data_IF_416544293232
#
_entry.id   IF_416544293232
#
_cell.length_a   1.000
_cell.length_b   1.000
_cell.length_c   1.000
_cell.angle_alpha   90.00
_cell.angle_beta   90.00
_cell.angle_gamma   90.00
#
_symmetry.space_group_name_H-M   'P 1'
#
loop_
_entity.id
_entity.type
_entity.pdbx_description
1 polymer ?
#
# COMPACT_ATOMS: atom_id res chain seq x y z
N UNK A 1 1.56 14.15 7.16
CA UNK A 1 1.83 13.59 5.80
C UNK A 1 3.29 13.28 5.71
N UNK A 2 3.86 12.26 5.43
CA UNK A 2 5.40 11.73 5.86
C UNK A 2 5.73 11.63 4.73
N UNK A 3 4.91 10.54 3.97
CA UNK A 3 5.38 9.69 3.03
C UNK A 3 4.46 9.59 1.91
N UNK A 4 4.15 9.63 0.38
CA UNK A 4 3.04 9.50 -0.90
C UNK A 4 3.44 8.84 -1.53
N UNK A 5 2.52 7.60 -2.18
CA UNK A 5 3.25 6.80 -2.98
C UNK A 5 2.11 7.24 -4.69
N UNK A 6 2.39 6.68 -5.73
CA UNK A 6 1.74 6.98 -6.93
C UNK A 6 0.67 6.01 -6.93
N UNK A 7 -0.17 6.11 -7.84
CA UNK A 7 -1.09 4.43 -8.31
C UNK A 7 -0.06 4.12 -9.73
N UNK A 8 -0.47 2.84 -10.38
CA UNK A 8 -0.05 2.57 -10.86
C UNK A 8 -0.96 1.51 -11.82
N UNK A 9 0.11 0.54 -12.76
CA UNK A 9 -1.09 -0.53 -13.47
C UNK A 9 0.05 -2.02 -12.82
N UNK A 10 0.73 -1.99 -12.07
CA UNK A 10 1.51 -3.35 -11.60
C UNK A 10 1.97 -3.40 -10.15
N UNK A 11 1.44 -3.28 -9.04
CA UNK A 11 1.30 -3.29 -7.84
C UNK A 11 0.81 -4.23 -7.09
N UNK A 12 0.73 -4.25 -6.02
CA UNK A 12 -0.91 -4.48 -4.62
C UNK A 12 -1.71 -3.00 -4.51
N UNK A 13 -2.81 -3.41 -4.15
CA UNK A 13 -4.11 -2.83 -4.06
C UNK A 13 -3.41 -1.93 -2.82
N UNK A 14 -3.86 -0.54 -2.50
CA UNK A 14 -4.76 0.00 -3.45
C UNK A 14 -3.91 0.91 -4.31
N UNK A 15 -2.60 0.78 -4.24
CA UNK A 15 -1.66 1.30 -5.56
C UNK A 15 -1.81 0.85 -6.90
N UNK A 16 -2.40 0.14 -6.83
CA UNK A 16 -2.65 -1.17 -8.40
C UNK A 16 -4.00 -0.62 -8.71
N UNK A 17 -4.22 0.27 -9.85
CA UNK A 17 -5.59 0.41 -10.74
C UNK A 17 -5.78 -0.11 -12.08
N UNK A 18 -6.85 -0.47 -12.61
CA UNK A 18 -6.85 -1.25 -13.94
C UNK A 18 -6.40 0.14 -15.03
N UNK A 19 -6.27 -0.40 -16.08
CA UNK A 19 -5.52 0.64 -17.16
C UNK A 19 -6.24 -0.16 -18.92
N UNK A 20 -5.91 0.59 -19.66
CA UNK A 20 -7.62 0.40 -20.86
C UNK A 20 -6.28 0.69 -21.78
N UNK A 21 -4.84 0.53 -21.83
CA UNK A 21 -4.12 1.42 -23.29
C UNK A 21 -3.80 0.37 -23.69
N UNK A 22 -3.44 -0.52 -25.14
CA UNK A 22 -2.66 -1.59 -25.46
C UNK A 22 -1.04 -1.28 -25.32
N UNK A 23 -0.64 -0.26 -25.39
CA UNK A 23 0.81 0.05 -25.63
C UNK A 23 1.33 1.68 -24.68
N UNK A 24 2.38 1.45 -24.50
CA UNK A 24 3.43 2.71 -23.74
C UNK A 24 2.68 3.93 -24.39
N UNK A 25 1.89 4.55 -25.90
CA UNK A 25 1.33 5.72 -26.41
C UNK A 25 0.34 5.97 -25.52
N UNK A 26 -0.25 5.48 -24.51
CA UNK A 26 -1.44 5.49 -24.05
C UNK A 26 -1.12 5.79 -22.65
N UNK A 27 -0.21 5.59 -22.20
CA UNK A 27 0.34 6.35 -20.87
C UNK A 27 0.04 7.22 -20.10
N UNK A 28 0.80 8.69 -21.29
CA UNK A 28 0.12 9.77 -20.85
C UNK A 28 -1.09 10.45 -21.07
N UNK A 29 -2.30 9.98 -21.99
CA UNK A 29 -3.64 9.92 -22.11
C UNK A 29 -4.04 9.86 -20.81
N UNK A 30 -3.51 8.54 -20.47
CA UNK A 30 -4.20 7.77 -18.74
C UNK A 30 -3.94 8.83 -17.63
N UNK A 31 -2.40 9.25 -17.65
CA UNK A 31 -1.66 10.31 -16.65
C UNK A 31 -2.27 11.60 -16.49
N UNK A 32 -2.69 12.44 -17.48
CA UNK A 32 -3.26 13.22 -18.06
C UNK A 32 -5.16 13.02 -17.51
N UNK A 33 -5.90 11.75 -17.88
CA UNK A 33 -7.02 11.59 -17.03
C UNK A 33 -7.20 11.68 -16.06
N UNK A 34 -6.20 10.38 -15.21
CA UNK A 34 -5.83 10.40 -13.43
C UNK A 34 -5.94 11.96 -12.63
N UNK A 35 -4.97 12.80 -13.47
CA UNK A 35 -4.88 14.53 -12.61
C UNK A 35 -5.76 14.60 -13.57
N UNK A 36 -6.84 14.83 -13.99
CA UNK A 36 -8.11 15.80 -14.39
C UNK A 36 -8.96 15.23 -13.34
N UNK A 37 -9.31 13.91 -13.14
CA UNK A 37 -10.64 13.24 -12.47
C UNK A 37 -9.79 13.29 -10.88
N UNK A 38 -8.80 13.12 -10.07
CA UNK A 38 -8.16 12.86 -9.06
C UNK A 38 -7.33 14.00 -8.35
N UNK A 39 -6.98 14.94 -9.41
CA UNK A 39 -5.97 15.78 -8.68
C UNK A 39 -6.77 16.09 -7.08
N UNK A 40 -5.50 16.22 -6.41
CA UNK A 40 -5.54 16.69 -4.82
C UNK A 40 -6.45 15.88 -3.66
N UNK A 41 -6.38 14.28 -4.65
CA UNK A 41 -7.35 13.32 -4.00
C UNK A 41 -6.12 12.48 -3.42
N UNK A 42 -6.52 12.15 -2.47
CA UNK A 42 -5.05 11.19 -1.67
C UNK A 42 -6.24 9.94 -0.95
N UNK A 43 -5.24 9.11 -0.50
CA UNK A 43 -6.14 7.91 0.27
C UNK A 43 -4.97 7.66 1.52
N UNK A 44 -5.36 7.64 2.76
CA UNK A 44 -3.98 7.27 3.41
C UNK A 44 -4.16 5.98 3.75
N UNK A 45 -3.17 5.13 3.90
CA UNK A 45 -2.84 4.09 4.04
C UNK A 45 -2.19 3.44 4.86
N UNK A 46 -2.03 2.08 4.99
CA UNK A 46 -0.65 1.90 6.19
C UNK A 46 0.99 1.29 5.44
N UNK A 47 0.51 0.79 4.46
CA UNK A 47 1.63 0.66 3.55
C UNK A 47 1.64 1.52 1.58
N UNK A 48 2.92 1.31 1.57
CA UNK A 48 3.41 1.98 0.44
C UNK A 48 4.43 1.13 -0.32
N UNK A 49 4.21 0.74 -1.82
CA UNK A 49 4.74 -0.11 -3.10
C UNK A 49 5.67 0.75 -3.06
N UNK A 50 7.41 0.32 -3.26
CA UNK A 50 8.48 1.37 -3.06
C UNK A 50 8.84 1.49 -4.81
N UNK A 51 7.85 1.22 -5.98
CA UNK A 51 7.64 1.80 -7.42
C UNK A 51 8.14 3.22 -7.24
N UNK A 52 7.83 3.69 -6.90
CA UNK A 52 7.39 4.97 -7.03
C UNK A 52 7.11 6.11 -5.58
N UNK A 53 7.86 6.54 -5.21
CA UNK A 53 7.38 6.53 -3.34
C UNK A 53 8.09 8.16 -3.60
N UNK A 54 7.30 9.05 -2.94
CA UNK A 54 8.12 10.85 -2.08
C UNK A 54 8.27 10.66 -1.20
N UNK A 55 9.00 10.90 -0.15
CA UNK A 55 9.43 11.12 1.66
C UNK A 55 9.88 12.91 1.93
N UNK A 56 9.29 13.22 2.90
CA UNK A 56 10.02 14.38 3.42
C UNK A 56 11.34 14.16 4.48
N UNK A 57 11.99 14.75 3.74
CA UNK A 57 13.72 14.50 4.21
C UNK A 57 13.68 14.45 6.02
N UNK A 58 12.59 14.83 6.71
CA UNK A 58 12.10 14.45 7.94
C UNK A 58 12.17 13.29 8.23
N UNK A 59 11.15 12.45 7.69
CA UNK A 59 11.43 10.79 7.48
C UNK A 59 12.75 9.83 7.46
N UNK A 60 13.29 10.60 6.42
CA UNK A 60 14.55 10.04 6.75
C UNK A 60 15.21 10.41 7.82
N UNK A 61 15.39 11.54 8.48
CA UNK A 61 16.19 11.42 9.62
C UNK A 61 16.10 11.09 10.75
N UNK A 62 14.82 10.52 10.54
CA UNK A 62 13.99 10.05 11.72
C UNK A 62 14.34 8.69 11.56
N UNK A 63 13.96 7.84 10.51
CA UNK A 63 13.76 6.29 10.46
C UNK A 63 15.36 6.32 10.16
N UNK A 64 15.89 6.70 8.80
CA UNK A 64 16.65 6.20 7.94
C UNK A 64 16.46 5.72 6.84
N UNK A 65 17.20 5.32 5.81
CA UNK A 65 17.19 4.24 4.84
C UNK A 65 16.08 3.20 4.70
N UNK A 66 15.96 2.19 3.82
CA UNK A 66 16.38 1.22 3.43
C UNK A 66 16.82 -0.03 4.47
N UNK A 67 16.33 -0.84 5.14
CA UNK A 67 16.63 -1.88 5.81
C UNK A 67 17.59 -3.30 5.34
N UNK A 68 18.73 -3.23 4.91
CA UNK A 68 19.49 -4.02 3.35
C UNK A 68 19.36 -4.98 3.84
N UNK A 69 18.52 -5.35 5.15
CA UNK A 69 18.45 -6.85 5.16
C UNK A 69 17.62 -8.11 4.13
N UNK A 70 16.97 -7.23 3.38
CA UNK A 70 15.97 -7.17 2.61
C UNK A 70 16.53 -7.37 1.05
N UNK A 71 17.83 -7.57 1.16
CA UNK A 71 18.63 -7.67 -0.50
C UNK A 71 18.37 -6.74 -1.49
N UNK A 72 17.81 -7.66 -2.77
CA UNK A 72 17.53 -7.50 -3.71
C UNK A 72 16.06 -6.78 -4.24
N UNK A 73 15.27 -7.05 -2.81
CA UNK A 73 13.92 -7.14 -2.70
C UNK A 73 12.89 -7.37 -1.90
N UNK A 74 11.17 -6.97 -2.13
CA UNK A 74 10.60 -7.67 -1.29
C UNK A 74 10.75 -7.21 0.16
N UNK A 75 9.25 -6.45 0.98
CA UNK A 75 9.74 -6.37 2.59
C UNK A 75 10.54 -4.87 2.49
N UNK A 76 11.01 -4.41 2.02
CA UNK A 76 11.76 -2.98 2.20
C UNK A 76 11.49 -2.36 2.22
N UNK A 77 10.40 -2.00 1.33
CA UNK A 77 9.20 -0.51 1.20
C UNK A 77 8.04 -1.08 2.58
N UNK A 78 7.80 -1.89 2.81
CA UNK A 78 6.97 -2.38 3.66
C UNK A 78 7.84 -2.11 5.10
N UNK A 79 8.66 -2.29 5.27
CA UNK A 79 9.22 -2.24 6.62
C UNK A 79 9.94 -0.53 6.85
N UNK A 80 10.04 -0.04 5.41
CA UNK A 80 10.00 1.62 5.78
C UNK A 80 8.84 2.06 5.98
N UNK A 81 7.73 1.21 5.79
CA UNK A 81 6.45 2.11 5.80
C UNK A 81 6.12 1.91 7.39
N UNK A 82 6.29 0.26 8.07
CA UNK A 82 6.03 0.10 9.09
C UNK A 82 7.16 1.32 10.29
N UNK A 83 8.04 1.25 10.10
CA UNK A 83 8.98 2.75 10.61
C UNK A 83 8.30 3.89 10.34
N UNK A 84 8.27 4.44 9.31
CA UNK A 84 7.40 5.70 9.30
C UNK A 84 6.35 5.92 10.39
N UNK A 85 5.51 4.26 10.05
CA UNK A 85 3.86 4.49 11.08
C UNK A 85 4.43 4.48 12.26
N UNK A 86 5.09 3.69 12.88
CA UNK A 86 5.85 4.19 14.29
C UNK A 86 6.13 5.54 15.20
N UNK A 87 6.93 6.05 13.84
CA UNK A 87 7.72 7.71 14.15
C UNK A 87 6.42 8.66 13.93
N UNK A 88 5.37 8.08 13.98
CA UNK A 88 3.99 8.89 14.01
C UNK A 88 3.98 10.09 12.78
N UNK A 89 4.19 9.30 11.12
CA UNK A 89 4.18 10.02 10.16
C UNK A 89 2.68 9.06 9.12
N UNK A 90 1.65 9.46 8.46
CA UNK A 90 1.15 9.32 8.07
C UNK A 90 1.52 8.99 6.52
N UNK A 91 1.13 8.00 5.58
CA UNK A 91 1.30 7.77 4.74
C UNK A 91 0.01 7.86 3.39
N UNK A 92 0.20 7.95 2.03
CA UNK A 92 -1.16 8.26 1.40
C UNK A 92 -0.60 7.77 -0.04
N UNK A 93 -1.63 7.06 -0.68
CA UNK A 93 -1.59 7.28 -2.15
C UNK A 93 -2.25 8.68 -2.91
N UNK A 94 -1.25 9.29 -3.57
CA UNK A 94 -1.52 10.22 -4.93
C UNK A 94 -2.47 9.70 -5.43
N UNK A 95 -3.95 9.91 -5.58
CA UNK A 95 -4.93 9.18 -6.62
C UNK A 95 -4.72 10.11 -8.06
N UNK A 96 -4.62 10.98 -8.24
CA UNK A 96 -4.10 11.76 -9.78
C UNK A 96 -2.41 11.59 -9.91
N UNK A 97 -2.29 11.13 -9.39
CA UNK A 97 -0.41 10.55 -9.76
C UNK A 97 -0.83 9.21 -10.44
N UNK A 98 -0.35 9.43 -11.65
CA UNK A 98 0.15 7.74 -12.37
C UNK A 98 1.35 7.67 -12.65
N UNK A 99 2.01 6.25 -12.64
CA UNK A 99 3.17 5.97 -13.35
C UNK A 99 3.00 4.34 -13.67
N UNK A 100 3.31 4.71 -14.67
CA UNK A 100 3.42 3.28 -15.60
C UNK A 100 4.55 2.35 -14.83
N UNK A 101 4.55 1.27 -14.60
CA UNK A 101 5.61 -0.08 -13.96
C UNK A 101 5.21 -1.49 -14.94
N UNK A 102 6.72 -1.33 -15.27
CA UNK A 102 7.08 -2.57 -16.52
C UNK A 102 7.39 -3.93 -15.66
N UNK A 103 7.21 -4.26 -14.38
CA UNK A 103 6.99 -5.18 -13.26
C UNK A 103 7.97 -5.99 -13.45
N UNK A 104 9.09 -6.48 -12.63
CA UNK A 104 10.15 -7.74 -12.10
C UNK A 104 10.80 -7.69 -13.21
N UNK A 105 11.34 -6.90 -14.23
CA UNK A 105 12.26 -6.75 -15.16
C UNK A 105 13.64 -6.96 -14.48
N UNK A 106 14.03 -6.27 -13.52
CA UNK A 106 15.13 -6.15 -12.54
C UNK A 106 15.19 -7.92 -12.30
N UNK A 107 14.36 -8.14 -11.63
CA UNK A 107 14.70 -9.34 -10.90
C UNK A 107 14.31 -10.56 -12.14
N UNK A 108 14.25 -10.64 -13.15
CA UNK A 108 14.18 -11.23 -14.15
C UNK A 108 15.60 -11.21 -14.93
N UNK A 109 16.28 -9.83 -15.01
CA UNK A 109 17.09 -9.52 -15.75
C UNK A 109 18.49 -10.13 -14.54
N UNK A 110 18.58 -9.85 -13.20
CA UNK A 110 19.19 -10.71 -12.23
C UNK A 110 19.13 -12.09 -12.23
N UNK A 111 18.26 -12.87 -12.61
CA UNK A 111 17.77 -15.00 -12.25
C UNK A 111 17.35 -14.36 -10.81
N UNK A 112 16.56 -13.81 -10.37
CA UNK A 112 16.36 -13.99 -9.10
C UNK A 112 14.59 -14.77 -9.00
N UNK A 113 14.68 -16.12 -8.20
CA UNK A 113 13.97 -16.16 -7.66
C UNK A 113 12.81 -15.92 -6.95
N UNK A 114 12.18 -15.03 -7.51
CA UNK A 114 11.25 -14.38 -6.61
C UNK A 114 10.18 -14.86 -5.75
N UNK A 115 10.03 -16.16 -5.59
CA UNK A 115 8.99 -16.99 -5.02
C UNK A 115 9.77 -17.07 -3.40
N UNK A 116 10.99 -17.62 -3.71
CA UNK A 116 12.09 -18.12 -2.94
C UNK A 116 12.24 -16.43 -1.86
N UNK A 117 12.65 -15.51 -3.09
CA UNK A 117 13.29 -14.19 -2.10
C UNK A 117 11.75 -14.09 -1.62
N UNK A 118 10.80 -13.44 -2.02
CA UNK A 118 9.65 -12.98 -1.44
C UNK A 118 9.08 -13.41 0.30
N UNK A 119 9.35 -15.48 0.03
CA UNK A 119 9.38 -16.05 1.02
C UNK A 119 10.35 -15.95 2.62
N UNK A 120 11.81 -15.50 1.80
CA UNK A 120 12.64 -15.29 3.04
C UNK A 120 12.36 -14.36 3.18
N UNK A 121 12.52 -13.42 2.68
CA UNK A 121 12.10 -11.44 3.34
C UNK A 121 10.58 -11.49 3.90
N UNK A 122 9.69 -12.12 4.01
CA UNK A 122 8.69 -12.28 4.91
C UNK A 122 8.87 -12.74 5.90
N UNK A 123 9.74 -14.42 6.12
CA UNK A 123 10.06 -14.30 7.45
C UNK A 123 11.06 -13.70 8.00
N UNK A 124 11.86 -12.94 7.49
CA UNK A 124 12.71 -11.50 7.92
C UNK A 124 11.92 -10.40 8.35
N UNK A 125 11.00 -10.19 7.76
CA UNK A 125 9.77 -9.44 8.26
C UNK A 125 9.17 -9.77 9.60
N UNK A 126 8.54 -11.19 9.30
CA UNK A 126 7.83 -11.29 10.84
C UNK A 126 8.70 -11.84 11.72
N UNK A 127 10.03 -11.89 11.55
CA UNK A 127 10.89 -12.17 12.51
C UNK A 127 11.24 -10.49 13.44
N UNK A 128 10.93 -9.62 12.77
CA UNK A 128 11.23 -8.18 13.01
C UNK A 128 10.13 -7.30 13.36
N UNK A 129 9.05 -8.22 13.01
CA UNK A 129 7.95 -6.64 13.61
C UNK A 129 6.82 -7.50 14.41
N UNK A 130 6.77 -9.22 14.47
CA UNK A 130 6.30 -10.43 14.91
C UNK A 130 4.54 -9.99 13.91
N UNK A 131 4.24 -11.32 14.58
CA UNK A 131 3.13 -11.95 13.79
C UNK A 131 1.88 -11.27 13.51
N UNK A 132 1.49 -10.04 14.22
CA UNK A 132 0.54 -9.38 14.45
C UNK A 132 0.49 -8.33 13.19
N UNK A 133 1.59 -7.90 12.93
CA UNK A 133 2.37 -6.60 11.85
C UNK A 133 2.03 -8.13 10.33
N UNK A 134 3.02 -9.07 10.35
CA UNK A 134 2.54 -9.90 9.93
C UNK A 134 1.39 -10.51 9.13
N UNK A 135 0.38 -10.55 10.17
CA UNK A 135 -0.88 -11.35 9.67
C UNK A 135 -1.78 -10.33 8.18
N UNK A 136 -1.36 -9.15 8.19
CA UNK A 136 -1.70 -8.09 7.45
C UNK A 136 -1.23 -8.24 5.88
N UNK A 137 -0.49 -9.35 5.35
CA UNK A 137 0.10 -9.80 5.02
C UNK A 137 -0.35 -10.95 3.87
N UNK A 138 -1.01 -10.62 2.69
CA UNK A 138 -1.43 -12.08 1.88
C UNK A 138 -0.06 -12.10 0.95
N UNK A 139 0.70 -13.53 0.77
CA UNK A 139 1.56 -13.45 -0.12
C UNK A 139 0.67 -14.40 -1.61
N UNK A 140 0.19 -13.41 -2.16
CA UNK A 140 0.31 -13.69 -3.65
C UNK A 140 1.29 -13.60 -4.09
N UNK A 141 1.12 -14.83 -4.81
CA UNK A 141 2.36 -15.14 -5.94
C UNK A 141 2.02 -14.48 -7.16
N UNK A 142 2.80 -13.62 -7.94
CA UNK A 142 3.02 -12.74 -9.23
C UNK A 142 2.06 -12.95 -10.02
N UNK A 143 0.77 -12.37 -10.12
CA UNK A 143 -0.07 -12.32 -11.53
C UNK A 143 0.93 -13.02 -12.65
N UNK A 144 1.17 -14.09 -13.48
CA UNK A 144 1.54 -14.21 -14.73
C UNK A 144 0.62 -13.86 -15.47
N UNK A 145 1.09 -13.01 -16.14
CA UNK A 145 0.11 -12.52 -17.47
C UNK A 145 -0.70 -13.26 -18.32
N UNK A 146 -1.67 -13.90 -17.91
CA UNK A 146 -2.27 -14.64 -19.56
C UNK A 146 -2.93 -13.52 -20.24
N UNK A 147 -3.22 -13.82 -21.60
CA UNK A 147 -3.69 -13.09 -22.75
C UNK A 147 -4.97 -13.42 -22.20
N UNK A 148 -5.87 -12.12 -23.03
CA UNK A 148 -7.40 -12.11 -23.16
C UNK A 148 -8.25 -13.69 -23.39
N UNK A 149 -9.11 -14.28 -22.58
CA UNK A 149 -10.13 -14.84 -23.00
C UNK A 149 -11.25 -14.12 -22.18
N UNK A 150 -11.94 -13.38 -23.02
CA UNK A 150 -13.61 -12.49 -22.70
C UNK A 150 -14.60 -13.70 -22.04
N UNK A 151 -14.75 -13.76 -20.54
CA UNK A 151 -16.11 -14.89 -20.22
C UNK A 151 -16.83 -13.65 -19.92
N UNK A 152 -17.98 -13.55 -20.63
CA UNK A 152 -19.29 -12.99 -20.46
C UNK A 152 -19.77 -13.42 -19.30
N UNK A 153 -19.69 -12.68 -17.81
CA UNK A 153 -20.77 -13.04 -17.03
C UNK A 153 -22.15 -11.77 -16.59
N UNK A 154 -22.89 -12.76 -17.02
CA UNK A 154 -24.35 -12.04 -16.57
C UNK A 154 -24.75 -12.10 -15.72
N UNK A 155 -24.72 -10.40 -15.23
CA UNK A 155 -25.42 -9.81 -14.17
C UNK A 155 -26.75 -10.17 -13.87
N UNK A 156 -26.70 -11.07 -12.94
CA UNK A 156 -28.14 -10.85 -12.05
C UNK A 156 -28.32 -10.07 -11.38
N UNK A 157 -28.99 -8.65 -10.80
CA UNK A 157 -29.66 -7.51 -10.21
C UNK A 157 -30.05 -7.77 -9.13
N UNK A 158 -29.75 -7.84 -8.26
CA UNK A 158 -30.89 -7.67 -7.03
C UNK A 158 -29.99 -6.75 -6.21
N UNK A 159 -31.08 -5.70 -5.55
CA UNK A 159 -30.83 -4.53 -5.12
C UNK A 159 -30.25 -4.29 -3.44
N UNK A 160 -29.51 -3.46 -3.33
CA UNK A 160 -29.74 -2.06 -2.44
C UNK A 160 -29.06 -2.48 -0.64
N UNK A 161 -28.21 -1.67 -0.72
CA UNK A 161 -27.00 -1.54 0.83
C UNK A 161 -26.43 -0.65 0.69
N UNK A 162 -27.03 0.82 1.47
CA UNK A 162 -26.25 1.86 1.38
C UNK A 162 -24.78 1.84 2.19
N UNK A 163 -24.67 3.10 1.62
CA UNK A 163 -22.96 4.07 2.15
C UNK A 163 -23.06 3.73 3.57
N UNK A 164 -21.88 3.26 4.14
CA UNK A 164 -22.20 3.58 5.77
C UNK A 164 -20.03 4.55 5.96
N UNK A 165 -20.17 5.09 6.53
CA UNK A 165 -18.99 5.91 6.96
C UNK A 165 -17.95 4.99 7.52
N UNK A 166 -16.93 5.27 7.16
CA UNK A 166 -15.58 5.00 8.04
C UNK A 166 -15.18 5.92 8.51
N UNK A 167 -15.84 6.67 9.83
CA UNK A 167 -15.96 7.46 10.96
C UNK A 167 -14.55 7.05 11.53
N UNK A 168 -13.61 8.06 12.31
CA UNK A 168 -12.72 7.69 13.40
C UNK A 168 -13.52 8.25 14.26
N UNK A 169 -13.68 7.05 15.41
CA UNK A 169 -14.50 7.44 16.64
C UNK A 169 -12.62 7.50 17.93
N UNK A 170 -12.97 9.07 17.99
CA UNK A 170 -12.23 10.29 19.35
C UNK A 170 -12.46 9.65 20.29
N UNK A 171 -12.34 8.76 20.98
CA UNK A 171 -11.94 8.85 22.73
C UNK A 171 -11.57 9.96 23.33
N UNK A 172 -12.81 10.18 24.61
CA UNK A 172 -12.60 11.46 25.26
C UNK A 172 -11.95 10.42 26.63
N UNK A 173 -10.72 10.69 26.68
CA UNK A 173 -10.33 10.44 28.47
C UNK A 173 -11.25 11.04 29.63
N UNK A 174 -11.21 10.17 30.93
CA UNK A 174 -11.42 10.47 31.62
C UNK A 174 -11.04 9.54 33.07
N UNK A 175 -10.08 9.93 33.63
CA UNK A 175 -9.28 9.39 34.50
C UNK A 175 -10.38 9.73 35.96
N UNK A 176 -10.39 8.93 36.88
CA UNK A 176 -9.97 8.87 38.50
C UNK A 176 -11.76 8.87 39.04
N UNK A 177 -11.70 8.80 40.22
CA UNK A 177 -12.82 8.62 41.82
C UNK A 177 -13.53 7.64 42.31
N UNK A 178 -12.74 7.11 42.70
CA UNK A 178 -13.39 6.00 43.72
C UNK A 178 -13.48 6.77 44.86
N UNK A 179 -14.54 6.26 45.43
CA UNK A 179 -14.30 7.06 47.44
C UNK A 179 -16.00 6.83 47.59
N UNK A 180 -16.09 5.85 48.38
CA UNK A 180 -16.76 5.64 49.25
C UNK A 180 -17.77 6.46 50.15
N UNK A 181 -19.04 6.32 50.26
CA UNK A 181 -20.10 6.67 51.46
C UNK A 181 -20.22 6.72 52.37
N UNK A 182 -20.44 7.47 53.85
CA UNK A 182 -21.61 6.72 55.04
C UNK A 182 -22.64 7.90 55.39
N UNK A 183 -23.38 8.15 55.68
CA UNK A 183 -24.25 8.58 57.23
C UNK A 183 -23.75 9.68 57.57
N UNK A 184 -24.48 10.36 57.73
CA UNK A 184 -24.70 11.33 59.42
C UNK A 184 -25.66 12.90 59.06
#
# INVERSE_FOLDING_TARGET
>A
VGMAGAVTNYSRQPQQIPVDYADVGGIDALAAKRRRDFAGQALQVARLTGFCVLLRREVLDHIGGFDERYGLGFFDDDDLSVRARRAGFQLFVALGVFVHHFGSRTFAALGIDTHKQLQANFEQFKAKWGADEAAAYHLQESVVSSPSSVVKEETEQAPGLRTTDYGLRSEPGGMSGVGAGCSG
#
